data_IF_402433226062
#
_entry.id   IF_402433226062
#
_cell.length_a   1.000
_cell.length_b   1.000
_cell.length_c   1.000
_cell.angle_alpha   90.00
_cell.angle_beta   90.00
_cell.angle_gamma   90.00
#
_symmetry.space_group_name_H-M   'P 1'
#
loop_
_entity.id
_entity.type
_entity.pdbx_description
1 polymer ?
#
# COMPACT_ATOMS: atom_id res chain seq x y z
N UNK A 1 -11.44 29.22 -26.81
CA UNK A 1 -12.08 29.33 -25.64
C UNK A 1 -11.17 29.18 -24.45
N UNK A 2 -11.65 29.56 -23.60
CA UNK A 2 -11.07 29.20 -22.20
C UNK A 2 -11.62 28.44 -21.47
N UNK A 3 -10.86 27.78 -20.98
CA UNK A 3 -11.54 26.43 -20.24
C UNK A 3 -12.22 26.68 -19.44
N UNK A 4 -13.19 26.10 -18.80
CA UNK A 4 -14.26 26.20 -17.87
C UNK A 4 -14.13 25.66 -16.68
N UNK A 5 -12.98 26.21 -15.35
CA UNK A 5 -12.94 25.63 -14.45
C UNK A 5 -13.56 25.12 -13.77
N UNK A 6 -14.80 25.64 -13.49
CA UNK A 6 -16.16 25.09 -12.78
C UNK A 6 -16.13 23.33 -13.35
N UNK A 7 -16.28 22.72 -14.53
CA UNK A 7 -16.53 21.85 -15.20
C UNK A 7 -14.93 20.78 -14.75
N UNK A 8 -14.56 21.59 -14.24
CA UNK A 8 -13.05 20.87 -13.26
C UNK A 8 -12.92 20.63 -11.83
N UNK A 9 -13.52 21.47 -11.21
CA UNK A 9 -13.93 21.18 -9.69
C UNK A 9 -14.40 19.85 -9.41
N UNK A 10 -15.32 19.10 -9.75
CA UNK A 10 -15.85 17.83 -9.68
C UNK A 10 -14.97 17.16 -9.65
N UNK A 11 -13.89 17.23 -10.82
CA UNK A 11 -12.58 16.22 -11.18
C UNK A 11 -11.17 16.31 -9.96
N UNK A 12 -11.04 17.59 -9.94
CA UNK A 12 -10.36 17.74 -8.50
C UNK A 12 -10.44 17.35 -7.51
N UNK A 13 -11.61 17.19 -7.00
CA UNK A 13 -12.06 16.74 -5.78
C UNK A 13 -12.27 15.21 -5.89
N UNK A 14 -12.33 14.26 -7.34
CA UNK A 14 -12.19 13.23 -7.29
C UNK A 14 -10.77 12.97 -6.81
N UNK A 15 -10.16 13.04 -8.23
CA UNK A 15 -8.51 13.19 -7.69
C UNK A 15 -8.30 13.20 -6.75
N UNK A 16 -8.29 14.10 -5.63
CA UNK A 16 -7.88 14.39 -4.26
C UNK A 16 -8.38 13.18 -3.90
N UNK A 17 -9.68 12.88 -2.96
CA UNK A 17 -9.86 11.66 -2.46
C UNK A 17 -9.65 10.35 -3.08
N UNK A 18 -9.51 10.10 -4.11
CA UNK A 18 -8.97 8.68 -4.74
C UNK A 18 -7.06 8.99 -4.15
N UNK A 19 -6.46 10.09 -4.66
CA UNK A 19 -5.15 10.58 -3.67
C UNK A 19 -5.19 10.42 -2.07
N UNK A 20 -5.82 10.67 -1.63
CA UNK A 20 -5.71 10.63 -0.10
C UNK A 20 -6.05 9.69 0.15
N UNK A 21 -6.74 8.42 -0.51
CA UNK A 21 -7.23 7.14 -0.11
C UNK A 21 -6.52 6.23 -0.29
N UNK A 22 -5.45 6.26 -1.38
CA UNK A 22 -4.39 5.50 -1.89
C UNK A 22 -2.89 5.49 -0.81
N UNK A 23 -2.65 6.96 -0.76
CA UNK A 23 -1.73 7.63 0.24
C UNK A 23 -2.07 6.92 1.58
N UNK A 24 -3.17 7.18 2.09
CA UNK A 24 -3.83 6.39 3.41
C UNK A 24 -3.17 4.91 3.19
N UNK A 25 -3.91 4.24 2.54
CA UNK A 25 -3.79 2.73 2.60
C UNK A 25 -2.28 2.35 2.44
N UNK A 26 -1.41 2.94 1.43
CA UNK A 26 -0.34 2.82 1.08
C UNK A 26 0.25 3.14 2.58
N UNK A 27 0.26 3.86 3.17
CA UNK A 27 1.38 4.35 4.55
C UNK A 27 0.68 3.07 5.75
N UNK A 28 -0.30 3.15 6.09
CA UNK A 28 -1.19 2.36 6.86
C UNK A 28 -0.46 0.73 6.29
N UNK A 29 -0.72 0.05 5.68
CA UNK A 29 0.34 -1.23 4.99
C UNK A 29 1.45 -1.19 5.41
N UNK A 30 2.61 0.22 5.05
CA UNK A 30 3.92 0.28 5.52
C UNK A 30 4.39 0.04 7.19
N UNK A 31 3.25 0.82 7.86
CA UNK A 31 3.47 0.51 9.48
C UNK A 31 2.99 -0.62 9.73
N UNK A 32 2.17 -1.33 9.39
CA UNK A 32 1.90 -3.09 9.55
C UNK A 32 2.65 -3.91 9.50
N UNK A 33 3.65 -3.69 8.02
CA UNK A 33 4.51 -4.46 7.50
C UNK A 33 6.65 -4.31 8.19
N UNK A 34 6.30 -3.05 9.53
CA UNK A 34 7.39 -2.97 10.21
C UNK A 34 8.29 -2.13 9.25
N UNK A 35 7.74 -1.62 8.49
CA UNK A 35 8.72 -0.84 7.57
C UNK A 35 9.20 -1.13 6.00
N UNK A 36 8.55 -3.14 6.39
CA UNK A 36 9.55 -3.12 4.90
C UNK A 36 8.09 -3.27 4.21
N UNK A 37 8.64 -3.32 2.44
CA UNK A 37 7.89 -3.31 1.01
C UNK A 37 6.79 -4.51 1.13
N UNK A 38 5.70 -3.63 0.96
CA UNK A 38 4.91 -5.17 0.67
C UNK A 38 5.25 -5.51 0.06
N UNK A 39 4.69 -7.27 -0.32
CA UNK A 39 4.93 -7.54 -1.32
C UNK A 39 3.92 -8.10 -1.85
N UNK A 40 4.05 -8.12 -3.17
CA UNK A 40 2.39 -8.30 -3.85
C UNK A 40 2.74 -9.75 -4.61
N UNK A 41 1.76 -10.19 -5.12
CA UNK A 41 1.62 -11.71 -5.97
C UNK A 41 2.39 -12.88 -4.74
N UNK A 42 1.99 -13.26 -3.77
CA UNK A 42 2.86 -14.22 -2.59
C UNK A 42 2.12 -15.64 -3.03
N UNK A 43 2.96 -16.64 -3.42
CA UNK A 43 2.66 -17.85 -3.92
C UNK A 43 2.92 -18.94 -3.04
N UNK A 44 2.54 -19.90 -2.86
CA UNK A 44 2.50 -21.20 -1.58
C UNK A 44 3.97 -21.31 -1.15
N UNK A 45 4.76 -21.14 -1.57
CA UNK A 45 6.50 -21.26 -1.30
C UNK A 45 6.85 -20.06 -1.11
N UNK A 46 6.45 -19.16 -0.84
CA UNK A 46 6.71 -17.43 -0.21
C UNK A 46 6.30 -17.73 0.78
N UNK A 47 4.87 -17.63 1.11
CA UNK A 47 3.87 -17.96 2.28
C UNK A 47 4.72 -19.06 3.30
N UNK A 48 5.47 -20.53 2.90
CA UNK A 48 6.26 -21.64 3.77
C UNK A 48 7.60 -20.33 4.09
N UNK A 49 7.95 -20.28 3.34
CA UNK A 49 9.62 -19.87 3.47
C UNK A 49 9.41 -17.94 4.48
N UNK A 50 8.56 -17.40 4.18
CA UNK A 50 8.35 -15.92 5.30
C UNK A 50 8.05 -16.34 6.80
N UNK A 51 7.00 -17.12 6.90
CA UNK A 51 6.14 -17.22 8.19
C UNK A 51 6.67 -18.67 8.93
N UNK A 52 7.41 -19.90 8.48
CA UNK A 52 7.89 -21.01 8.83
C UNK A 52 9.42 -21.02 9.18
N UNK A 53 10.02 -20.06 8.39
CA UNK A 53 11.59 -20.09 8.66
C UNK A 53 12.02 -18.69 9.48
N UNK A 54 11.03 -17.71 9.23
CA UNK A 54 11.47 -16.55 10.17
C UNK A 54 11.21 -16.58 11.36
N UNK A 55 10.47 -17.79 12.18
CA UNK A 55 9.71 -18.12 13.51
C UNK A 55 10.82 -19.04 13.61
N UNK A 56 11.70 -19.88 12.89
CA UNK A 56 12.59 -20.53 13.52
C UNK A 56 13.92 -19.86 13.36
N UNK A 57 13.86 -18.85 12.72
CA UNK A 57 15.30 -18.16 13.00
C UNK A 57 15.31 -17.20 13.86
N UNK A 58 13.93 -16.54 14.36
CA UNK A 58 13.92 -15.45 15.50
C UNK A 58 14.26 -16.13 17.00
N UNK A 59 14.20 -17.26 17.42
CA UNK A 59 14.11 -18.33 17.92
C UNK A 59 15.33 -18.31 18.76
N UNK A 60 16.56 -17.87 17.84
CA UNK A 60 17.97 -17.74 18.15
C UNK A 60 18.59 -16.59 18.01
N UNK A 61 18.10 -15.48 18.14
CA UNK A 61 18.50 -14.10 18.52
C UNK A 61 17.25 -13.03 19.22
#
# INVERSE_FOLDING_TARGET
MPVPFESLIPYGIIVVMFGVSGAGLNKIKNMQSGGKRHRWSIDQWDKYDDASRSERTSVWY
#
